data_IF_987471580179
#
_entry.id   IF_987471580179
#
_cell.length_a   1.000
_cell.length_b   1.000
_cell.length_c   1.000
_cell.angle_alpha   90.00
_cell.angle_beta   90.00
_cell.angle_gamma   90.00
#
_symmetry.space_group_name_H-M   'P 1'
#
loop_
_entity.id
_entity.type
_entity.pdbx_description
1 polymer ?
#
# COMPACT_ATOMS: atom_id res chain seq x y z
N UNK A 1 -2.84 -12.01 -17.31
CA UNK A 1 -4.68 -12.64 -17.69
C UNK A 1 -5.49 -11.10 -18.15
N UNK A 2 -5.62 -10.19 -17.66
CA UNK A 2 -6.37 -9.11 -18.12
C UNK A 2 -6.18 -8.20 -18.95
N UNK A 3 -4.87 -8.11 -19.55
CA UNK A 3 -4.02 -7.01 -19.71
C UNK A 3 -3.07 -7.72 -21.40
N UNK A 4 -3.20 -6.91 -22.46
CA UNK A 4 -1.97 -7.52 -23.73
C UNK A 4 -0.94 -6.15 -23.52
N UNK A 5 -0.25 -6.09 -24.06
CA UNK A 5 1.39 -5.57 -24.28
C UNK A 5 0.67 -4.09 -25.07
N UNK A 6 1.00 -3.19 -24.32
CA UNK A 6 0.42 -1.50 -24.72
C UNK A 6 -1.07 -1.12 -24.11
N UNK A 7 -1.62 -1.88 -23.31
CA UNK A 7 -2.90 -1.65 -22.25
C UNK A 7 -2.38 -1.00 -21.38
N UNK A 8 -3.35 0.07 -20.91
CA UNK A 8 -3.22 0.48 -19.52
C UNK A 8 -3.51 0.34 -18.85
N UNK A 9 -2.99 0.09 -17.82
CA UNK A 9 -3.34 -0.07 -16.37
C UNK A 9 -3.23 1.35 -15.19
N UNK A 10 -4.13 1.62 -14.81
CA UNK A 10 -4.37 2.42 -13.87
C UNK A 10 -3.77 2.34 -12.09
N UNK A 11 -3.11 3.22 -11.73
CA UNK A 11 -2.74 3.11 -10.29
C UNK A 11 -3.38 4.14 -9.08
N UNK A 12 -3.25 5.08 -8.68
CA UNK A 12 -2.89 5.77 -7.22
C UNK A 12 -2.19 6.22 -6.61
N UNK A 13 -1.02 6.84 -7.15
CA UNK A 13 0.26 7.35 -6.35
C UNK A 13 0.07 8.24 -5.27
N UNK A 14 0.51 8.33 -4.11
CA UNK A 14 1.70 7.41 -3.98
C UNK A 14 1.45 6.07 -3.68
N UNK A 15 1.90 5.16 -4.26
CA UNK A 15 1.22 3.75 -4.17
C UNK A 15 2.69 2.93 -4.03
N UNK A 16 2.51 2.09 -3.77
CA UNK A 16 3.45 0.32 -3.61
C UNK A 16 4.39 0.45 -4.77
N UNK A 17 5.33 0.58 -4.93
CA UNK A 17 6.03 1.11 -6.32
C UNK A 17 6.01 -0.21 -7.25
N UNK A 18 6.44 -1.36 -6.51
CA UNK A 18 6.71 -2.44 -7.83
C UNK A 18 5.02 -2.63 -8.22
N UNK A 19 4.05 -2.12 -8.26
CA UNK A 19 3.16 -1.56 -9.46
C UNK A 19 3.30 -1.09 -10.61
N UNK A 20 3.95 0.44 -10.18
CA UNK A 20 4.92 0.94 -11.56
C UNK A 20 5.24 -0.20 -11.83
N UNK A 21 6.57 -0.83 -11.11
CA UNK A 21 7.65 -1.52 -12.31
C UNK A 21 6.97 -2.78 -12.92
N UNK A 22 5.91 -3.51 -12.54
CA UNK A 22 5.49 -4.50 -12.87
C UNK A 22 4.28 -4.67 -14.27
N UNK A 23 3.60 -2.91 -14.40
CA UNK A 23 3.16 -2.44 -15.30
C UNK A 23 3.63 -1.95 -16.47
N UNK A 24 5.47 -1.63 -16.14
CA UNK A 24 6.18 -0.98 -17.29
C UNK A 24 7.04 -2.06 -17.58
N UNK A 25 7.54 -3.08 -16.83
CA UNK A 25 8.46 -4.39 -17.40
C UNK A 25 7.70 -5.60 -18.03
N UNK A 26 6.64 -4.96 -18.17
CA UNK A 26 5.35 -6.37 -18.53
C UNK A 26 4.89 -5.47 -20.18
N UNK A 27 5.15 -4.58 -19.99
CA UNK A 27 5.04 -3.63 -21.67
C UNK A 27 3.55 -2.99 -21.74
N UNK A 28 3.18 -2.68 -20.53
CA UNK A 28 1.71 -2.41 -20.25
C UNK A 28 1.94 -0.47 -19.98
N UNK A 29 1.23 -0.02 -20.01
CA UNK A 29 1.08 1.74 -20.37
C UNK A 29 0.55 2.28 -18.64
N UNK A 30 1.83 2.59 -17.99
CA UNK A 30 1.22 3.10 -16.72
C UNK A 30 0.23 4.43 -16.36
N UNK A 31 -0.62 4.72 -15.96
CA UNK A 31 -1.42 5.57 -15.56
C UNK A 31 -1.61 5.79 -14.18
N UNK A 32 -1.53 7.23 -13.86
CA UNK A 32 -1.69 7.58 -12.49
C UNK A 32 -3.02 8.32 -12.45
N UNK A 33 -3.73 7.97 -11.24
CA UNK A 33 -4.61 8.85 -11.20
C UNK A 33 -4.21 9.55 -9.59
N UNK A 34 -3.66 10.84 -9.06
CA UNK A 34 -2.83 10.56 -8.04
C UNK A 34 -3.69 10.86 -6.68
N UNK A 35 -3.49 10.39 -5.66
CA UNK A 35 -4.13 10.89 -4.43
C UNK A 35 -3.52 12.31 -4.20
N UNK A 36 -4.87 12.80 -3.54
CA UNK A 36 -5.06 14.38 -3.35
C UNK A 36 -4.45 14.49 -1.35
N UNK A 37 -3.29 14.96 -1.57
CA UNK A 37 -3.21 15.15 -0.31
C UNK A 37 -4.36 16.82 1.13
N UNK A 38 -4.81 16.48 1.79
CA UNK A 38 -5.86 17.60 2.66
C UNK A 38 -4.76 18.25 3.56
N UNK A 39 -3.73 18.90 2.93
CA UNK A 39 -3.31 19.71 4.02
C UNK A 39 -3.48 19.90 5.41
N UNK A 40 -4.62 20.69 5.19
CA UNK A 40 -5.48 20.54 6.53
C UNK A 40 -5.95 19.46 7.49
N UNK A 41 -6.42 18.89 6.84
CA UNK A 41 -6.59 17.60 7.39
C UNK A 41 -5.47 16.23 7.59
N UNK A 42 -4.23 16.45 6.97
CA UNK A 42 -3.07 15.86 7.06
C UNK A 42 -3.98 14.32 6.32
N UNK A 43 -4.19 14.25 5.21
CA UNK A 43 -5.25 12.75 5.03
C UNK A 43 -5.58 12.63 3.47
N UNK A 44 -5.01 12.09 3.15
CA UNK A 44 -5.09 11.46 1.64
C UNK A 44 -6.42 11.23 1.00
N UNK A 45 -7.18 11.78 -0.41
CA UNK A 45 -8.63 11.53 -0.84
C UNK A 45 -8.36 11.18 -1.91
N UNK A 46 -9.27 10.39 -2.40
CA UNK A 46 -9.29 10.26 -4.43
C UNK A 46 -10.07 11.30 -5.08
N UNK A 47 -9.21 11.99 -5.94
CA UNK A 47 -10.26 12.68 -6.80
C UNK A 47 -10.76 11.60 -7.98
N UNK A 48 -12.43 11.23 -7.53
CA UNK A 48 -12.87 10.65 -8.35
C UNK A 48 -13.29 11.39 -9.68
N UNK A 49 -13.71 12.71 -10.01
CA UNK A 49 -13.26 13.21 -11.58
C UNK A 49 -11.85 13.33 -12.20
N UNK A 50 -10.95 12.46 -11.54
CA UNK A 50 -9.34 12.63 -12.27
C UNK A 50 -9.25 10.99 -12.38
N UNK A 51 -9.70 10.20 -11.32
CA UNK A 51 -10.12 8.96 -11.77
C UNK A 51 -11.30 8.61 -12.87
N UNK A 52 -11.90 8.98 -12.87
CA UNK A 52 -12.68 8.50 -14.28
C UNK A 52 -12.27 9.19 -15.15
N UNK A 53 -11.98 10.16 -15.67
CA UNK A 53 -11.45 11.17 -16.94
C UNK A 53 -10.02 10.21 -17.20
N UNK A 54 -9.18 9.88 -16.36
CA UNK A 54 -8.04 9.19 -16.65
C UNK A 54 -8.59 7.71 -17.62
N UNK A 55 -9.57 6.72 -16.88
CA UNK A 55 -9.90 5.87 -17.11
C UNK A 55 -10.43 6.20 -18.91
N UNK A 56 -11.33 6.77 -19.18
CA UNK A 56 -12.06 7.50 -20.19
C UNK A 56 -10.64 7.49 -21.34
N UNK A 57 -9.90 8.87 -20.83
CA UNK A 57 -8.77 9.16 -21.78
C UNK A 57 -8.35 8.36 -22.30
N UNK A 58 -7.78 7.73 -21.31
CA UNK A 58 -6.35 6.55 -21.52
C UNK A 58 -7.10 4.89 -22.36
N UNK A 59 -7.91 4.69 -21.89
CA UNK A 59 -9.32 3.26 -22.12
C UNK A 59 -8.32 1.98 -21.12
N UNK A 60 -8.44 2.49 -20.30
CA UNK A 60 -7.80 1.72 -19.20
C UNK A 60 -8.31 0.10 -19.09
N UNK A 61 -7.63 -0.63 -19.05
CA UNK A 61 -8.72 -2.24 -18.77
C UNK A 61 -8.33 -2.38 -17.44
N UNK A 62 -7.10 -2.68 -16.83
CA UNK A 62 -6.73 -2.64 -15.51
C UNK A 62 -6.80 -1.45 -14.08
N UNK A 63 -7.11 -1.84 -13.28
CA UNK A 63 -6.89 -0.98 -12.06
C UNK A 63 -6.62 -1.76 -10.58
N UNK A 64 -5.16 -1.37 -10.59
CA UNK A 64 -4.42 -1.92 -9.53
C UNK A 64 -4.46 -1.33 -8.21
N UNK A 65 -5.70 -1.54 -7.57
CA UNK A 65 -6.11 -1.35 -5.83
C UNK A 65 -5.14 -1.48 -5.18
N UNK A 66 -4.87 -0.85 -4.17
CA UNK A 66 -4.37 -0.96 -2.77
C UNK A 66 -4.79 -0.43 -1.72
N UNK A 67 -5.38 -1.87 -0.87
CA UNK A 67 -6.38 -1.55 0.16
C UNK A 67 -6.42 -2.93 1.39
N UNK A 68 -5.64 -2.41 2.55
CA UNK A 68 -5.39 -0.47 3.14
C UNK A 68 -4.16 -0.20 1.91
N UNK A 69 -4.03 0.71 2.38
CA UNK A 69 -2.89 2.02 1.21
C UNK A 69 -2.11 2.13 1.83
N UNK A 70 -0.68 1.31 0.77
CA UNK A 70 0.67 1.74 1.07
C UNK A 70 1.26 2.79 0.24
N UNK A 71 2.08 4.12 0.27
CA UNK A 71 2.67 4.23 1.58
C UNK A 71 1.64 5.13 3.21
N UNK A 72 0.62 5.16 2.07
CA UNK A 72 0.02 6.69 2.89
C UNK A 72 -0.72 5.83 4.02
N UNK A 73 -1.11 4.80 4.40
CA UNK A 73 -1.95 4.43 5.44
C UNK A 73 -3.08 4.92 5.20
N UNK A 74 -3.84 4.94 4.32
CA UNK A 74 -5.97 5.28 4.20
C UNK A 74 -6.22 4.02 3.97
N UNK A 75 -7.17 3.66 4.79
CA UNK A 75 -8.52 2.63 4.83
C UNK A 75 -9.62 2.99 4.52
N UNK A 76 -9.67 2.73 3.05
CA UNK A 76 -10.73 2.80 2.36
C UNK A 76 -12.56 2.66 2.90
N UNK A 77 -13.03 3.75 2.90
CA UNK A 77 -14.66 3.56 2.93
C UNK A 77 -15.15 2.92 2.62
N UNK A 78 -16.48 2.36 2.89
CA UNK A 78 -17.50 1.38 1.97
C UNK A 78 -17.78 2.74 0.68
N UNK A 79 -18.16 3.95 1.08
CA UNK A 79 -18.62 4.69 -0.05
C UNK A 79 -17.77 4.86 -0.77
N UNK A 80 -16.28 5.10 -0.93
CA UNK A 80 -15.54 5.59 -1.47
C UNK A 80 -14.87 4.39 -2.14
N UNK A 81 -15.00 2.85 -2.00
CA UNK A 81 -15.07 2.02 -2.52
C UNK A 81 -15.83 1.70 -3.52
N UNK A 82 -17.26 2.04 -3.07
CA UNK A 82 -18.32 2.08 -3.84
C UNK A 82 -18.51 2.98 -5.44
N UNK A 83 -17.90 4.13 -5.16
CA UNK A 83 -17.55 4.82 -6.24
C UNK A 83 -16.76 4.76 -7.15
N UNK A 84 -15.70 3.89 -6.80
CA UNK A 84 -14.75 3.58 -7.53
C UNK A 84 -15.12 2.34 -7.92
N UNK A 85 -15.52 1.49 -7.88
CA UNK A 85 -16.60 0.31 -8.41
C UNK A 85 -17.26 0.61 -9.08
N UNK A 86 -18.52 1.13 -8.98
CA UNK A 86 -19.25 2.08 -10.63
C UNK A 86 -18.24 2.75 -11.05
N UNK A 87 -17.51 3.44 -11.09
CA UNK A 87 -16.67 3.77 -12.60
C UNK A 87 -16.03 2.92 -13.02
N UNK A 88 -15.28 1.93 -12.10
CA UNK A 88 -14.27 0.68 -13.14
C UNK A 88 -15.63 0.05 -13.84
N UNK A 89 -17.07 -0.13 -12.84
CA UNK A 89 -18.18 -1.50 -13.68
C UNK A 89 -18.84 -0.59 -15.04
N UNK A 90 -19.09 0.66 -14.70
CA UNK A 90 -19.20 1.65 -15.76
C UNK A 90 -18.67 1.57 -17.46
N UNK A 91 -16.98 1.26 -17.18
CA UNK A 91 -16.24 1.57 -18.14
C UNK A 91 -15.29 0.10 -18.80
N UNK A 92 -16.14 -1.01 -17.75
CA UNK A 92 -15.75 -1.92 -18.13
C UNK A 92 -14.01 -2.19 -17.62
N UNK A 93 -13.68 -1.58 -16.83
CA UNK A 93 -12.49 -1.61 -15.69
C UNK A 93 -12.48 -2.86 -14.83
N UNK A 94 -11.27 -3.97 -15.38
CA UNK A 94 -10.85 -5.32 -14.38
C UNK A 94 -9.97 -4.28 -13.03
N UNK A 95 -10.79 -4.88 -12.15
CA UNK A 95 -9.88 -4.09 -11.06
C UNK A 95 -9.09 -5.99 -10.15
N UNK A 96 -8.01 -5.54 -9.97
CA UNK A 96 -7.12 -6.37 -8.84
C UNK A 96 -7.12 -5.66 -7.59
N UNK A 97 -7.51 -6.09 -6.43
CA UNK A 97 -7.59 -5.67 -4.83
C UNK A 97 -6.38 -6.33 -4.42
N UNK A 98 -5.26 -5.38 -4.21
CA UNK A 98 -4.53 -5.84 -2.65
C UNK A 98 -4.88 -5.67 -2.13
N UNK A 99 -5.45 -6.46 -0.89
CA UNK A 99 -5.33 -6.39 0.39
C UNK A 99 -4.87 -6.96 1.07
N UNK A 100 -3.44 -6.98 0.50
CA UNK A 100 -2.26 -8.02 1.63
C UNK A 100 -1.83 -7.40 2.98
N UNK A 101 -2.60 -5.62 3.61
CA UNK A 101 -2.69 -5.27 4.27
C UNK A 101 -3.70 -5.17 4.90
N UNK A 102 -5.00 -6.20 5.31
CA UNK A 102 -6.25 -6.35 5.53
C UNK A 102 -6.22 -6.28 7.26
N UNK A 103 -5.31 -7.12 7.26
CA UNK A 103 -5.51 -7.65 8.75
C UNK A 103 -5.15 -6.45 10.26
N UNK A 104 -4.61 -4.99 9.00
CA UNK A 104 -3.67 -3.81 10.34
C UNK A 104 -4.52 -2.76 9.94
N UNK A 105 -5.64 -2.67 10.56
CA UNK A 105 -6.51 -1.53 10.50
C UNK A 105 -6.52 -1.23 12.20
N UNK A 106 -6.68 -0.03 12.05
CA UNK A 106 -6.62 1.25 13.38
C UNK A 106 -7.67 1.72 13.71
N UNK A 107 -8.57 2.57 12.26
CA UNK A 107 -9.59 3.07 12.46
C UNK A 107 -10.58 2.12 11.85
N UNK A 108 -11.69 2.32 12.44
CA UNK A 108 -13.28 1.39 11.01
C UNK A 108 -12.98 -0.09 11.09
N UNK A 109 -12.96 -0.46 10.21
CA UNK A 109 -12.90 -1.98 9.43
C UNK A 109 -12.74 -1.91 8.03
N UNK A 110 -11.62 -2.91 7.74
CA UNK A 110 -11.26 -2.99 6.01
C UNK A 110 -12.52 -3.78 5.12
N UNK A 111 -12.94 -2.98 4.70
CA UNK A 111 -13.65 -3.44 3.19
C UNK A 111 -13.38 -4.32 2.04
N UNK A 112 -13.79 -5.62 2.04
CA UNK A 112 -13.71 -6.55 1.05
C UNK A 112 -13.78 -5.91 -0.31
N UNK A 113 -12.91 -5.58 -1.43
CA UNK A 113 -13.99 -4.57 -2.85
C UNK A 113 -14.77 -5.22 -3.20
N UNK A 114 -14.43 -6.74 -3.59
CA UNK A 114 -15.59 -7.76 -4.08
C UNK A 114 -17.00 -7.67 -3.43
N UNK A 115 -16.75 -7.55 -2.25
CA UNK A 115 -18.19 -7.66 -1.38
C UNK A 115 -19.25 -6.19 -1.21
N UNK A 116 -18.08 -4.90 -1.36
CA UNK A 116 -18.84 -3.84 -0.97
C UNK A 116 -20.23 -3.43 -1.93
N UNK A 117 -20.38 -4.58 -3.21
CA UNK A 117 -21.82 -4.18 -4.05
C UNK A 117 -21.29 -5.89 -5.00
N UNK A 118 -22.63 -6.67 -4.76
CA UNK A 118 -22.61 -7.66 -4.92
C UNK A 118 -22.21 -8.05 -6.68
N UNK A 119 -22.43 -6.73 -7.28
CA UNK A 119 -21.88 -6.72 -8.81
C UNK A 119 -20.51 -6.72 -9.21
N UNK A 120 -20.10 -6.31 -7.78
CA UNK A 120 -18.29 -6.24 -8.23
C UNK A 120 -17.38 -7.67 -8.08
N UNK A 121 -18.27 -8.42 -7.92
CA UNK A 121 -17.19 -9.60 -7.98
C UNK A 121 -17.04 -9.74 -9.24
N UNK A 122 -17.93 -9.69 -9.92
CA UNK A 122 -18.35 -9.97 -11.29
C UNK A 122 -16.77 -9.92 -12.55
N UNK A 123 -15.86 -8.54 -11.73
CA UNK A 123 -14.75 -8.03 -12.39
C UNK A 123 -13.75 -7.41 -11.64
N UNK A 124 -13.62 -8.26 -10.76
CA UNK A 124 -12.03 -8.16 -9.53
C UNK A 124 -11.66 -9.08 -9.27
N UNK A 125 -10.26 -9.49 -8.72
CA UNK A 125 -9.72 -10.17 -8.63
C UNK A 125 -9.37 -9.65 -7.08
N UNK A 126 -9.27 -10.07 -6.11
CA UNK A 126 -9.11 -10.29 -4.73
C UNK A 126 -7.70 -10.60 -4.50
N UNK A 127 -6.71 -10.24 -4.03
CA UNK A 127 -5.24 -11.15 -3.36
C UNK A 127 -5.16 -10.89 -2.16
N UNK A 128 -4.79 -11.65 -0.95
CA UNK A 128 -4.48 -11.49 0.35
C UNK A 128 -3.52 -12.31 0.32
N UNK A 129 -2.23 -12.28 1.56
CA UNK A 129 -1.71 -12.74 2.22
C UNK A 129 -1.04 -13.10 3.43
N UNK A 130 -0.55 -14.15 4.21
CA UNK A 130 -0.53 -14.00 5.70
C UNK A 130 1.26 -13.19 5.79
N UNK A 131 1.45 -13.41 4.40
CA UNK A 131 3.18 -12.64 4.69
C UNK A 131 3.59 -11.13 5.43
N UNK A 132 2.37 -10.07 5.35
CA UNK A 132 2.42 -9.02 6.15
C UNK A 132 2.08 -9.24 7.52
N UNK A 133 1.18 -10.18 7.81
CA UNK A 133 0.46 -10.58 9.04
C UNK A 133 1.17 -11.00 10.12
N UNK A 134 1.89 -12.12 9.67
CA UNK A 134 2.66 -13.45 9.97
C UNK A 134 4.29 -12.81 9.68
N UNK A 135 4.92 -11.79 9.18
CA UNK A 135 6.02 -11.61 8.64
C UNK A 135 7.09 -12.94 8.08
N UNK A 136 6.15 -13.45 7.39
CA UNK A 136 6.45 -14.63 6.39
C UNK A 136 6.55 -14.52 5.04
N UNK A 137 7.03 -13.28 4.43
CA UNK A 137 7.00 -13.12 3.13
C UNK A 137 8.12 -13.25 2.44
N UNK A 138 9.17 -14.02 3.00
CA UNK A 138 9.93 -14.65 2.06
C UNK A 138 9.47 -16.18 1.77
N UNK A 139 8.50 -16.60 2.14
CA UNK A 139 7.68 -18.13 2.49
C UNK A 139 6.68 -17.57 0.68
N UNK A 140 6.44 -16.33 0.75
CA UNK A 140 5.83 -15.73 -1.12
C UNK A 140 4.48 -16.81 -1.36
N UNK A 141 3.94 -16.75 -0.44
CA UNK A 141 2.71 -17.79 -0.74
C UNK A 141 1.14 -16.34 -0.34
N UNK A 142 0.38 -16.42 -1.46
CA UNK A 142 -0.66 -15.52 -1.22
C UNK A 142 -2.30 -16.18 -1.79
N UNK A 143 -3.17 -16.18 -1.39
CA UNK A 143 -4.17 -16.10 -1.39
C UNK A 143 -5.06 -15.37 -2.68
N UNK A 144 -5.49 -15.96 -3.76
CA UNK A 144 -6.19 -15.37 -4.88
C UNK A 144 -7.58 -15.75 -4.71
N UNK A 145 -8.50 -14.52 -5.11
CA UNK A 145 -10.23 -14.68 -4.75
C UNK A 145 -10.51 -14.56 -6.16
N UNK A 146 -11.19 -15.25 -6.72
CA UNK A 146 -12.10 -14.67 -8.13
C UNK A 146 -13.47 -15.01 -7.57
N UNK A 147 -14.54 -14.60 -8.47
CA UNK A 147 -15.89 -14.88 -8.40
C UNK A 147 -16.13 -15.55 -9.30
N UNK A 148 -16.10 -14.81 -10.72
CA UNK A 148 -16.13 -15.16 -11.99
C UNK A 148 -15.07 -16.29 -12.87
N UNK A 149 -16.03 -16.97 -12.73
CA UNK A 149 -15.63 -18.00 -13.58
C UNK A 149 -15.05 -17.67 -14.75
N UNK A 150 -15.01 -17.06 -15.92
CA UNK A 150 -14.29 -16.48 -16.88
C UNK A 150 -12.83 -15.72 -16.56
N UNK A 151 -13.18 -14.94 -15.74
CA UNK A 151 -12.27 -14.31 -15.26
C UNK A 151 -11.11 -15.37 -14.61
N UNK A 152 -11.49 -16.01 -14.08
CA UNK A 152 -10.72 -16.97 -13.16
C UNK A 152 -9.87 -18.21 -13.90
N UNK A 153 -10.52 -18.62 -15.00
CA UNK A 153 -10.05 -19.26 -16.13
C UNK A 153 -9.10 -18.84 -16.95
N UNK A 154 -8.93 -17.23 -17.21
CA UNK A 154 -8.27 -16.69 -17.94
C UNK A 154 -6.85 -15.91 -16.92
N UNK A 155 -6.94 -16.18 -15.57
CA UNK A 155 -6.10 -15.82 -14.60
C UNK A 155 -5.02 -17.52 -14.67
N UNK A 156 -6.03 -18.44 -14.41
CA UNK A 156 -5.40 -20.03 -14.25
C UNK A 156 -4.43 -20.40 -15.82
N UNK A 157 -4.95 -19.92 -16.65
CA UNK A 157 -4.66 -19.92 -17.80
C UNK A 157 -2.80 -19.37 -17.94
N UNK A 158 -2.90 -17.49 -17.68
CA UNK A 158 -1.78 -16.81 -17.18
C UNK A 158 -0.75 -17.33 -16.31
N UNK A 159 -1.16 -18.06 -15.61
CA UNK A 159 -0.74 -18.84 -14.05
C UNK A 159 0.19 -19.51 -15.01
N UNK A 160 -0.62 -21.12 -15.06
CA UNK A 160 0.00 -21.74 -15.71
C UNK A 160 0.98 -22.00 -16.79
N UNK A 161 1.08 -21.06 -17.45
CA UNK A 161 1.97 -20.59 -18.66
C UNK A 161 2.91 -19.34 -18.24
N UNK A 162 2.98 -19.35 -17.41
CA UNK A 162 4.21 -18.57 -16.66
C UNK A 162 5.28 -19.16 -16.05
N UNK A 163 5.04 -20.71 -15.93
CA UNK A 163 5.51 -22.24 -15.64
C UNK A 163 5.82 -22.18 -13.68
N UNK A 164 4.96 -21.30 -13.13
CA UNK A 164 4.85 -21.33 -11.91
C UNK A 164 3.90 -22.43 -11.22
N UNK A 165 3.98 -23.47 -11.03
CA UNK A 165 3.02 -24.37 -11.22
C UNK A 165 2.70 -25.07 -9.83
N UNK A 166 3.76 -24.82 -8.69
CA UNK A 166 3.65 -25.43 -7.89
C UNK A 166 4.40 -24.35 -6.42
N UNK A 167 3.34 -24.01 -5.07
CA UNK A 167 3.87 -23.72 -3.94
C UNK A 167 4.85 -24.09 -3.38
N UNK A 168 5.85 -23.88 -2.53
CA UNK A 168 6.52 -23.80 -1.56
C UNK A 168 5.96 -24.88 -0.47
N UNK A 169 6.31 -26.16 -0.02
CA UNK A 169 6.00 -26.73 0.80
C UNK A 169 5.93 -26.02 2.31
N UNK A 170 6.82 -25.31 2.42
CA UNK A 170 7.04 -24.80 3.63
C UNK A 170 6.15 -23.64 3.88
N UNK A 171 6.03 -23.06 2.92
CA UNK A 171 4.77 -21.71 2.79
C UNK A 171 3.60 -21.94 2.97
N UNK A 172 3.65 -23.30 2.63
CA UNK A 172 2.25 -23.81 2.85
C UNK A 172 1.74 -24.28 4.24
N UNK A 173 2.47 -24.99 4.91
CA UNK A 173 2.81 -25.49 5.96
C UNK A 173 2.69 -23.98 7.02
N UNK A 174 3.59 -23.11 6.42
CA UNK A 174 3.82 -21.89 7.56
C UNK A 174 2.55 -20.70 7.69
N UNK A 175 1.59 -21.13 6.34
CA UNK A 175 0.51 -20.02 6.21
C UNK A 175 -0.44 -20.99 6.88
N UNK A 176 -1.11 -22.27 7.00
CA UNK A 176 -1.73 -23.00 7.23
C UNK A 176 -1.61 -23.10 8.99
N UNK A 177 -0.37 -22.92 9.66
CA UNK A 177 -0.23 -22.89 10.94
C UNK A 177 -0.23 -21.38 11.57
N UNK A 178 -0.01 -20.34 10.74
CA UNK A 178 -0.70 -18.76 11.01
C UNK A 178 -1.72 -18.41 10.70
N UNK A 179 -2.42 -19.14 10.17
CA UNK A 179 -3.71 -18.99 9.87
C UNK A 179 -4.77 -19.70 11.53
N UNK A 180 -4.34 -20.83 11.32
CA UNK A 180 -4.74 -21.82 12.87
C UNK A 180 -4.86 -21.33 14.05
N UNK A 181 -3.32 -20.76 14.51
CA UNK A 181 -2.69 -20.60 15.15
C UNK A 181 -2.31 -19.55 16.15
N UNK A 182 -1.97 -18.23 14.85
CA UNK A 182 -1.32 -17.17 14.71
C UNK A 182 -2.28 -15.97 15.54
N UNK A 183 -3.23 -16.33 16.42
CA UNK A 183 -4.45 -15.31 16.57
C UNK A 183 -3.87 -14.50 17.88
N UNK A 184 -2.93 -15.69 19.10
CA UNK A 184 -2.46 -14.79 19.99
C UNK A 184 -1.47 -13.99 19.99
N UNK A 185 -0.56 -14.08 18.91
CA UNK A 185 0.38 -13.68 18.51
C UNK A 185 0.26 -12.39 17.82
N UNK A 186 -0.55 -12.68 16.74
CA UNK A 186 -0.60 -11.54 15.80
C UNK A 186 -2.08 -10.18 16.76
N UNK A 187 -2.68 -10.70 17.73
CA UNK A 187 -3.50 -9.79 18.80
C UNK A 187 -2.08 -8.85 19.70
N UNK A 188 -1.00 -9.44 19.86
CA UNK A 188 0.09 -9.03 21.10
C UNK A 188 0.71 -8.05 19.81
N UNK A 189 1.01 -8.54 18.81
CA UNK A 189 1.78 -7.77 17.98
C UNK A 189 0.98 -6.59 17.54
N UNK A 190 -0.51 -6.61 17.27
CA UNK A 190 -1.04 -5.57 16.38
C UNK A 190 -1.43 -4.37 17.94
N UNK A 191 -1.17 -4.78 19.24
CA UNK A 191 -1.69 -4.06 19.98
C UNK A 191 -0.11 -3.06 20.24
N UNK A 192 1.22 -3.96 20.40
CA UNK A 192 2.16 -3.35 20.04
C UNK A 192 2.81 -2.26 19.45
N UNK A 193 2.16 -2.60 17.76
CA UNK A 193 2.30 -1.69 16.97
C UNK A 193 1.76 -0.32 16.92
N UNK A 194 0.56 -0.35 17.76
CA UNK A 194 -0.41 0.86 17.67
C UNK A 194 0.20 1.48 18.92
N UNK A 195 1.00 1.04 20.11
CA UNK A 195 1.54 1.81 20.86
C UNK A 195 2.90 2.61 20.02
N UNK A 196 3.75 2.07 19.23
CA UNK A 196 4.51 2.27 18.49
C UNK A 196 4.26 3.68 17.51
N UNK A 197 3.08 3.35 17.12
CA UNK A 197 2.61 4.68 16.25
C UNK A 197 1.76 5.83 17.47
N UNK A 198 1.41 5.34 18.13
CA UNK A 198 1.69 6.28 19.18
C UNK A 198 2.80 7.20 19.81
N UNK A 199 3.73 6.33 19.89
CA UNK A 199 5.00 7.15 20.67
C UNK A 199 5.79 7.71 19.67
N UNK A 200 5.60 7.51 18.32
CA UNK A 200 6.45 8.30 17.10
C UNK A 200 5.41 9.39 16.78
N UNK A 201 4.47 9.38 17.27
CA UNK A 201 3.39 11.07 16.91
C UNK A 201 3.87 11.71 17.82
N UNK A 202 4.02 11.33 19.28
CA UNK A 202 4.42 12.27 19.77
C UNK A 202 5.41 12.70 19.94
N UNK A 203 6.63 11.57 20.07
CA UNK A 203 8.24 11.90 19.53
C UNK A 203 7.86 12.90 18.11
N UNK A 204 7.37 12.87 16.97
CA UNK A 204 7.63 13.69 15.70
C UNK A 204 6.89 15.14 16.77
N UNK A 205 5.56 15.13 16.64
CA UNK A 205 4.50 16.36 17.48
C UNK A 205 5.98 17.52 18.51
N UNK A 206 6.39 16.52 19.28
CA UNK A 206 7.12 17.30 20.77
C UNK A 206 8.51 17.56 20.15
N UNK A 207 9.39 17.28 19.51
CA UNK A 207 10.97 16.83 19.28
C UNK A 207 11.36 17.35 17.73
N UNK A 208 9.97 16.95 16.88
CA UNK A 208 10.49 17.35 15.50
C UNK A 208 9.60 17.97 14.08
N UNK A 209 9.27 19.11 15.04
CA UNK A 209 7.97 19.98 14.64
C UNK A 209 7.99 20.59 13.11
N UNK A 210 9.09 20.29 12.62
CA UNK A 210 9.11 20.59 10.85
C UNK A 210 8.62 19.52 10.40
N UNK A 211 8.52 18.39 10.87
CA UNK A 211 8.15 16.79 10.40
C UNK A 211 6.33 17.04 10.56
N UNK A 212 6.15 16.36 9.42
CA UNK A 212 4.32 16.23 10.12
C UNK A 212 4.23 14.94 9.70
N UNK A 213 3.70 13.41 10.83
CA UNK A 213 3.40 12.56 10.52
C UNK A 213 1.96 12.18 9.70
N UNK A 214 1.68 11.94 8.67
CA UNK A 214 0.41 11.33 8.45
C UNK A 214 -0.10 10.62 8.96
N UNK A 215 -1.36 10.74 9.78
CA UNK A 215 -2.16 9.62 10.27
C UNK A 215 -2.40 8.05 9.64
N UNK A 216 -2.11 7.17 10.15
CA UNK A 216 -2.39 5.96 9.66
C UNK A 216 -3.95 5.29 10.02
N UNK A 217 -4.63 5.20 9.39
CA UNK A 217 -5.80 4.56 9.58
C UNK A 217 -5.68 3.15 9.72
N UNK A 218 -4.30 2.42 8.60
CA UNK A 218 -4.14 0.80 8.87
C UNK A 218 -2.87 1.29 7.86
N UNK A 219 -2.05 -0.41 8.19
CA UNK A 219 -0.81 -0.74 7.76
C UNK A 219 0.23 -0.32 9.16
N UNK A 220 1.05 -1.12 9.09
CA UNK A 220 2.08 -0.88 10.46
C UNK A 220 3.54 0.01 9.50
N UNK A 221 3.09 0.76 8.15
CA UNK A 221 3.70 1.79 7.74
C UNK A 221 3.49 2.95 7.35
N UNK A 222 4.08 4.05 8.41
CA UNK A 222 4.09 5.49 8.66
C UNK A 222 4.33 6.19 7.55
N UNK A 223 3.64 6.99 7.00
CA UNK A 223 4.17 8.38 6.00
C UNK A 223 4.33 9.48 6.80
N UNK A 224 5.83 10.37 6.29
CA UNK A 224 5.88 11.32 7.34
C UNK A 224 6.90 12.52 5.94
N UNK A 225 5.84 13.96 6.58
CA UNK A 225 6.35 14.16 5.38
C UNK A 225 7.29 15.35 5.93
N UNK A 226 8.32 15.62 5.18
CA UNK A 226 9.51 16.31 5.36
C UNK A 226 9.58 17.76 4.63
N UNK A 227 8.65 17.72 3.52
CA UNK A 227 8.52 19.16 2.91
C UNK A 227 9.30 20.61 3.57
N UNK A 228 8.93 20.64 5.02
CA UNK A 228 8.72 22.08 5.90
C UNK A 228 10.23 22.25 6.09
N UNK A 229 11.28 21.32 5.83
CA UNK A 229 13.15 21.17 5.69
C UNK A 229 13.45 22.19 4.89
N UNK A 230 12.44 21.87 3.67
CA UNK A 230 12.88 22.74 2.44
C UNK A 230 13.84 22.11 1.89
N UNK A 231 14.50 21.17 1.81
CA UNK A 231 15.10 20.13 0.74
C UNK A 231 14.65 19.68 0.14
N UNK A 232 15.17 19.62 -1.42
CA UNK A 232 14.95 18.59 -2.61
C UNK A 232 15.37 17.18 -2.23
N UNK A 233 15.11 16.53 -2.95
CA UNK A 233 15.28 15.17 -2.81
C UNK A 233 16.33 14.35 -2.52
N UNK A 234 17.25 14.80 -3.40
CA UNK A 234 19.13 14.34 -2.78
C UNK A 234 19.36 15.15 -1.61
N UNK A 235 19.16 15.94 -1.14
CA UNK A 235 19.66 16.65 -0.02
C UNK A 235 18.95 15.93 1.09
N UNK A 236 17.34 15.61 0.87
CA UNK A 236 16.71 14.69 1.98
C UNK A 236 17.56 13.30 1.85
N UNK A 237 17.52 12.61 0.85
CA UNK A 237 18.27 11.41 0.92
C UNK A 237 19.72 11.61 1.41
N UNK A 238 20.35 12.53 1.18
CA UNK A 238 21.82 12.48 2.40
C UNK A 238 21.45 12.77 3.81
N UNK A 239 20.51 13.28 4.41
CA UNK A 239 19.79 13.84 5.61
C UNK A 239 19.49 12.32 6.04
N UNK A 240 18.72 12.10 5.69
CA UNK A 240 18.12 10.36 5.90
C UNK A 240 19.57 9.20 6.23
N UNK A 241 19.85 9.01 4.91
CA UNK A 241 20.30 7.80 5.11
C UNK A 241 22.04 8.22 5.06
N UNK A 242 22.94 9.78 5.36
CA UNK A 242 23.77 9.69 5.69
C UNK A 242 24.52 10.30 7.19
N UNK A 243 23.38 11.15 7.55
CA UNK A 243 23.52 11.80 8.69
C UNK A 243 22.74 11.53 9.49
N UNK A 244 21.35 11.10 9.35
CA UNK A 244 20.61 9.80 10.47
C UNK A 244 21.41 9.11 10.05
N UNK A 245 21.81 8.22 9.72
CA UNK A 245 22.36 7.03 9.56
C UNK A 245 20.91 5.90 9.52
N UNK A 246 20.35 6.13 8.82
CA UNK A 246 18.89 5.31 8.64
C UNK A 246 18.42 5.24 7.33
N UNK A 247 17.89 3.80 7.01
CA UNK A 247 17.69 3.43 5.70
C UNK A 247 15.88 3.32 5.52
N UNK A 248 15.62 4.58 5.10
CA UNK A 248 14.27 4.52 4.76
C UNK A 248 13.82 4.43 3.86
N UNK A 249 12.28 4.04 3.41
CA UNK A 249 11.91 4.24 1.95
C UNK A 249 11.58 5.58 1.62
N UNK A 250 12.17 6.27 0.48
CA UNK A 250 12.32 7.30 -0.10
C UNK A 250 11.01 7.41 -0.73
N UNK A 251 10.13 8.45 -0.37
CA UNK A 251 8.80 8.77 -1.17
C UNK A 251 8.66 9.32 -2.47
N UNK A 252 10.28 9.70 -3.11
CA UNK A 252 10.26 9.12 -4.68
C UNK A 252 10.02 8.06 -5.55
N UNK A 253 10.57 6.81 -4.54
CA UNK A 253 10.38 5.31 -5.13
C UNK A 253 8.58 5.64 -5.62
N UNK A 254 7.88 5.98 -4.54
CA UNK A 254 6.47 5.66 -4.94
C UNK A 254 6.02 6.94 -5.87
N UNK A 255 6.16 7.29 -6.63
CA UNK A 255 6.04 8.12 -7.79
C UNK A 255 5.97 9.75 -7.15
N UNK A 256 6.13 10.67 -8.13
CA UNK A 256 6.41 11.74 -8.31
C UNK A 256 6.37 12.94 -7.33
N UNK A 257 4.68 12.10 -6.82
CA UNK A 257 4.06 12.82 -5.89
C UNK A 257 4.01 12.37 -4.14
N UNK A 258 5.30 11.97 -3.99
CA UNK A 258 5.72 11.36 -2.87
C UNK A 258 7.31 11.61 -2.77
N UNK A 259 7.59 12.86 -3.50
CA UNK A 259 8.70 13.76 -3.49
C UNK A 259 8.57 14.24 -2.15
N UNK A 260 9.98 14.53 -0.85
CA UNK A 260 9.91 15.38 -0.08
C UNK A 260 9.23 14.22 1.28
N UNK A 261 8.88 13.36 0.96
CA UNK A 261 8.31 12.25 2.16
C UNK A 261 9.12 10.96 1.87
N UNK A 262 9.39 10.74 3.49
CA UNK A 262 9.94 9.21 4.13
C UNK A 262 8.73 8.03 4.51
N UNK A 263 9.22 6.73 3.91
CA UNK A 263 7.97 5.62 4.58
C UNK A 263 8.84 4.90 5.75
N UNK A 264 8.32 5.09 6.92
CA UNK A 264 8.94 4.45 8.44
C UNK A 264 7.82 2.75 8.30
N UNK A 265 8.83 1.78 8.57
CA UNK A 265 7.79 0.91 9.37
C UNK A 265 8.22 0.80 10.65
N UNK A 266 7.34 0.81 11.21
CA UNK A 266 7.54 0.48 12.59
C UNK A 266 6.69 -0.52 13.27
N UNK A 267 7.11 -1.53 12.76
CA UNK A 267 6.37 -3.29 13.46
C UNK A 267 8.35 -3.30 13.72
N UNK A 268 8.31 -3.05 14.14
CA UNK A 268 10.14 -2.99 15.04
C UNK A 268 10.00 -2.74 16.39
N UNK A 269 11.03 -3.71 17.03
CA UNK A 269 11.29 -3.04 18.81
C UNK A 269 10.93 -1.78 19.15
N UNK A 270 10.30 -1.07 19.82
CA UNK A 270 10.67 -0.08 20.81
C UNK A 270 11.90 0.99 20.12
N UNK A 271 13.18 -0.27 20.95
CA UNK A 271 14.36 0.27 20.97
C UNK A 271 14.92 1.14 19.68
N UNK A 272 14.73 -0.10 18.71
CA UNK A 272 15.25 0.47 17.41
C UNK A 272 13.93 1.71 16.99
N UNK A 273 13.17 1.35 17.11
CA UNK A 273 12.22 2.99 16.78
C UNK A 273 12.72 4.23 17.21
N UNK A 274 13.05 3.91 19.09
CA UNK A 274 13.57 5.05 19.60
C UNK A 274 14.82 5.40 19.63
N UNK A 275 15.61 4.58 19.31
CA UNK A 275 17.27 5.09 18.47
C UNK A 275 16.79 5.61 17.05
N UNK A 276 16.09 5.57 15.83
CA UNK A 276 15.95 5.67 14.81
C UNK A 276 15.08 6.85 14.77
N UNK A 277 14.37 7.61 15.76
CA UNK A 277 13.72 9.11 15.76
C UNK A 277 14.60 9.81 16.72
N UNK A 278 15.51 9.46 17.24
CA UNK A 278 16.66 10.11 17.74
C UNK A 278 17.37 10.46 17.06
N UNK A 279 18.25 9.57 16.19
CA UNK A 279 19.20 9.99 14.83
C UNK A 279 18.56 11.05 13.85
N UNK A 280 17.77 10.82 13.26
CA UNK A 280 16.79 11.46 13.12
C UNK A 280 16.07 12.65 13.92
N UNK A 281 16.41 13.34 14.66
CA UNK A 281 16.40 14.63 15.10
C UNK A 281 17.50 15.21 15.26
N UNK A 282 18.48 14.39 15.68
CA UNK A 282 20.08 15.12 15.60
C UNK A 282 20.42 15.59 14.66
N UNK A 283 19.77 14.61 13.19
CA UNK A 283 20.14 15.43 12.02
C UNK A 283 19.63 16.23 11.86
N UNK A 284 18.68 16.31 11.69
CA UNK A 284 17.63 17.81 11.41
C UNK A 284 17.53 19.14 11.99
N UNK A 285 17.86 18.64 13.71
CA UNK A 285 18.62 19.81 14.11
C UNK A 285 20.05 20.79 13.77
N UNK A 286 20.50 19.87 13.52
CA UNK A 286 22.20 20.30 12.89
C UNK A 286 21.73 20.66 11.11
N UNK A 287 20.49 21.08 10.24
CA UNK A 287 20.49 21.67 9.41
C UNK A 287 19.86 23.43 9.40
#
# INVERSE_FOLDING_TARGET
>A
ACTQPGDAVLIQQPVYYPFSEVIVDNGRRLVSSDLVLDEAAGHYGIDFADFERKIVENHVKLFLLCSPHNPVGRVWSREELLQVGRICQRHGVTVFSDEIHADFVWQGSHQVFAVVDPAFAAFTITATAPSKTFNIAGLQVSNIFIADDALRAKFRQAYNASGYSQLNAAGLIAAEAAYRDGETWYSAVKAYIVENIAYMREFIATRLPRLRMIEPEGTYLVWVDFRRLGLDNDALEDLVLHKANLWLDSGAIFGPVGEGFQRFNVACPRATLTQALEQLETAVTNI
#
